data_IF_143757495071
#
_entry.id   IF_143757495071
#
_cell.length_a   1.000
_cell.length_b   1.000
_cell.length_c   1.000
_cell.angle_alpha   90.00
_cell.angle_beta   90.00
_cell.angle_gamma   90.00
#
_symmetry.space_group_name_H-M   'P 1'
#
loop_
_entity.id
_entity.type
_entity.pdbx_description
1 polymer ?
#
# COMPACT_ATOMS: atom_id res chain seq x y z
N UNK A 1 -24.80 11.24 -11.72
CA UNK A 1 -24.92 10.22 -9.78
C UNK A 1 -23.98 10.89 -9.06
N UNK A 2 -24.21 11.84 -8.72
CA UNK A 2 -23.16 12.10 -6.85
C UNK A 2 -22.89 11.12 -5.84
N UNK A 3 -21.47 11.23 -5.67
CA UNK A 3 -21.02 10.27 -5.16
C UNK A 3 -19.91 11.11 -4.22
N UNK A 4 -19.71 11.45 -2.81
CA UNK A 4 -18.42 11.70 -1.88
C UNK A 4 -17.60 10.87 -1.41
N UNK A 5 -16.66 10.23 -2.00
CA UNK A 5 -15.75 9.26 -1.39
C UNK A 5 -15.29 9.57 -1.09
N UNK A 6 -14.81 8.63 0.74
CA UNK A 6 -14.03 8.91 1.93
C UNK A 6 -12.88 8.75 1.53
N UNK A 7 -11.58 8.68 2.52
CA UNK A 7 -10.64 8.39 2.50
C UNK A 7 -9.99 7.13 2.34
N UNK A 8 -11.04 6.31 2.56
CA UNK A 8 -10.63 4.81 2.03
C UNK A 8 -11.03 3.97 1.24
N UNK A 9 -12.28 4.68 0.37
CA UNK A 9 -12.23 4.09 -1.12
C UNK A 9 -11.37 5.07 -1.89
N UNK A 10 -10.38 5.94 -1.50
CA UNK A 10 -9.53 7.07 -2.51
C UNK A 10 -8.07 5.46 -2.18
N UNK A 11 -8.18 5.40 -0.96
CA UNK A 11 -7.24 4.88 -0.59
C UNK A 11 -6.56 3.90 -1.04
N UNK A 12 -8.24 2.71 -1.50
CA UNK A 12 -8.08 1.28 -1.82
C UNK A 12 -8.27 1.60 -3.49
N UNK A 13 -8.11 2.72 -4.18
CA UNK A 13 -8.45 2.75 -5.46
C UNK A 13 -9.80 2.52 -6.13
N UNK A 14 -10.66 1.84 -5.39
CA UNK A 14 -12.19 1.52 -5.94
C UNK A 14 -13.04 2.39 -6.91
N UNK A 15 -12.66 3.96 -7.01
CA UNK A 15 -13.16 4.58 -7.85
C UNK A 15 -12.69 4.00 -9.09
N UNK A 16 -11.44 4.37 -9.44
CA UNK A 16 -11.04 4.09 -10.43
C UNK A 16 -11.19 2.55 -11.03
N UNK A 17 -11.72 1.52 -10.50
CA UNK A 17 -11.96 0.45 -10.91
C UNK A 17 -13.54 0.25 -10.97
N UNK A 18 -14.13 1.16 -10.26
CA UNK A 18 -15.74 1.11 -10.59
C UNK A 18 -16.07 1.91 -11.97
N UNK A 19 -14.66 2.71 -12.32
CA UNK A 19 -15.07 3.72 -13.29
C UNK A 19 -15.10 2.86 -14.90
N UNK A 20 -13.66 1.86 -14.42
CA UNK A 20 -13.03 1.10 -15.61
C UNK A 20 -13.89 0.26 -15.49
N UNK A 21 -15.11 -0.84 -14.71
CA UNK A 21 -16.24 -1.53 -14.57
C UNK A 21 -17.77 -0.57 -15.17
N UNK A 22 -17.62 0.56 -15.34
CA UNK A 22 -18.48 1.05 -16.14
C UNK A 22 -19.91 1.51 -15.48
N UNK A 23 -19.90 1.53 -14.06
CA UNK A 23 -20.59 1.38 -12.98
C UNK A 23 -21.21 2.96 -12.25
N UNK A 24 -19.59 3.85 -12.64
CA UNK A 24 -19.55 4.97 -12.52
C UNK A 24 -19.50 6.20 -13.44
N UNK A 25 -19.78 5.13 -14.59
CA UNK A 25 -19.43 6.17 -15.78
C UNK A 25 -20.67 7.41 -15.91
N UNK A 26 -19.72 8.96 -16.06
CA UNK A 26 -20.68 9.72 -15.92
C UNK A 26 -20.58 9.91 -14.67
N UNK A 27 -20.32 9.67 -13.67
CA UNK A 27 -20.65 9.72 -12.06
C UNK A 27 -20.00 11.53 -11.67
N UNK A 28 -20.45 12.21 -11.07
CA UNK A 28 -19.84 13.18 -10.39
C UNK A 28 -19.23 12.95 -9.12
N UNK A 29 -18.00 12.66 -9.06
CA UNK A 29 -17.31 13.03 -8.30
C UNK A 29 -16.68 13.84 -7.28
N UNK A 30 -17.43 13.43 -5.89
CA UNK A 30 -17.26 15.32 -5.33
C UNK A 30 -16.55 14.91 -4.08
N UNK A 31 -14.60 15.13 -4.33
CA UNK A 31 -13.49 14.83 -3.18
C UNK A 31 -13.72 15.88 -2.21
N UNK A 32 -14.50 15.62 -1.19
CA UNK A 32 -14.36 16.66 -0.10
C UNK A 32 -12.61 17.22 0.69
N UNK A 33 -12.70 18.22 0.41
CA UNK A 33 -10.84 18.65 1.01
C UNK A 33 -10.91 18.04 2.07
N UNK A 34 -11.56 18.11 3.38
CA UNK A 34 -10.88 17.54 4.23
C UNK A 34 -10.19 15.85 3.93
N UNK A 35 -10.76 15.19 2.84
CA UNK A 35 -10.19 13.65 2.75
C UNK A 35 -8.41 13.97 2.14
N UNK A 36 -8.46 15.44 1.12
CA UNK A 36 -7.36 16.11 0.26
C UNK A 36 -6.40 16.10 1.41
N UNK A 37 -6.89 17.10 2.18
CA UNK A 37 -5.87 17.35 3.80
C UNK A 37 -5.73 16.46 4.63
N UNK A 38 -6.36 15.71 4.44
CA UNK A 38 -5.79 14.14 5.20
C UNK A 38 -4.90 13.46 4.36
N UNK A 39 -5.05 13.25 3.13
CA UNK A 39 -4.19 12.62 2.21
C UNK A 39 -2.81 13.38 2.22
N UNK A 40 -2.97 14.41 2.10
CA UNK A 40 -1.67 15.64 2.15
C UNK A 40 -1.13 15.51 3.33
N UNK A 41 -1.37 15.41 4.56
CA UNK A 41 -0.75 15.05 5.68
C UNK A 41 -0.37 13.97 6.01
N UNK A 42 -0.83 12.71 5.58
CA UNK A 42 -0.34 11.69 5.67
C UNK A 42 1.15 11.71 4.91
N UNK A 43 0.70 11.38 3.45
CA UNK A 43 2.18 11.30 2.68
C UNK A 43 3.01 12.63 3.28
N UNK A 44 2.80 13.69 3.93
CA UNK A 44 3.92 14.59 4.41
C UNK A 44 4.34 14.08 5.50
N UNK A 45 3.85 13.02 6.03
CA UNK A 45 4.59 12.26 7.08
C UNK A 45 5.34 10.93 6.88
N UNK A 46 5.48 10.42 5.49
CA UNK A 46 5.83 10.00 4.33
C UNK A 46 4.80 8.51 4.71
N UNK A 47 3.73 8.45 4.89
CA UNK A 47 3.32 7.42 4.57
C UNK A 47 2.40 6.95 3.60
N UNK A 48 2.78 5.62 3.32
CA UNK A 48 2.02 5.18 2.16
C UNK A 48 0.77 5.17 1.69
N UNK A 49 0.11 5.16 2.52
CA UNK A 49 -1.42 5.19 2.53
C UNK A 49 -1.89 7.00 1.68
N UNK A 50 -1.11 7.75 2.71
CA UNK A 50 -1.51 9.00 1.78
C UNK A 50 -0.50 9.30 0.08
N UNK A 51 0.73 8.65 0.02
CA UNK A 51 1.01 8.82 -0.99
C UNK A 51 0.49 8.07 -1.89
N UNK A 52 -0.21 7.14 -1.79
CA UNK A 52 -1.10 6.04 -2.99
C UNK A 52 -2.83 6.73 -2.68
N UNK A 53 -3.00 7.39 -1.83
CA UNK A 53 -4.23 8.05 -1.77
C UNK A 53 -4.10 9.37 -3.00
N UNK A 54 -2.84 10.11 -2.60
CA UNK A 54 -2.57 11.33 -3.62
C UNK A 54 -2.44 10.78 -5.30
N UNK A 55 -1.61 9.66 -5.45
CA UNK A 55 -1.74 9.37 -6.80
C UNK A 55 -3.35 8.75 -7.41
N UNK A 56 -3.78 8.10 -6.43
CA UNK A 56 -5.49 7.42 -6.80
C UNK A 56 -5.72 9.25 -7.60
N UNK A 57 -5.96 10.49 -6.64
CA UNK A 57 -6.61 11.34 -6.94
C UNK A 57 -6.01 11.61 -8.21
N UNK A 58 -4.69 11.68 -8.71
CA UNK A 58 -3.82 12.02 -9.84
C UNK A 58 -4.59 11.38 -10.88
N UNK A 59 -4.76 9.68 -10.72
CA UNK A 59 -5.10 8.65 -12.14
C UNK A 59 -6.72 9.49 -12.17
N UNK A 60 -7.61 9.89 -10.86
CA UNK A 60 -9.14 10.32 -11.25
C UNK A 60 -8.91 12.05 -12.16
N UNK A 61 -8.30 12.42 -11.93
CA UNK A 61 -7.88 13.95 -12.52
C UNK A 61 -7.65 13.58 -14.42
N UNK A 62 -7.01 12.41 -14.71
CA UNK A 62 -6.64 11.83 -15.87
C UNK A 62 -8.35 11.20 -16.59
N UNK A 63 -8.90 10.89 -15.86
CA UNK A 63 -10.15 10.24 -15.79
C UNK A 63 -11.07 11.54 -16.34
N UNK A 64 -11.67 11.97 -15.68
CA UNK A 64 -12.09 13.49 -15.79
C UNK A 64 -11.74 13.63 -16.84
N UNK A 65 -10.65 14.42 -17.24
CA UNK A 65 -10.12 14.63 -19.06
C UNK A 65 -10.39 13.95 -20.06
N UNK A 66 -10.31 12.55 -19.75
CA UNK A 66 -10.46 11.79 -20.66
C UNK A 66 -12.46 11.17 -20.83
N UNK A 67 -13.18 12.39 -19.85
CA UNK A 67 -14.83 12.59 -20.26
C UNK A 67 -15.43 11.34 -19.60
N UNK A 68 -14.91 10.70 -18.59
CA UNK A 68 -15.17 9.43 -17.77
C UNK A 68 -15.43 9.82 -16.60
N UNK A 69 -15.61 10.79 -16.08
CA UNK A 69 -15.91 11.13 -14.62
C UNK A 69 -16.32 13.01 -14.54
N UNK A 70 -16.98 13.13 -13.71
CA UNK A 70 -16.59 14.79 -13.76
C UNK A 70 -16.22 15.09 -12.43
N UNK A 71 -15.30 15.92 -11.75
CA UNK A 71 -14.45 15.61 -10.56
C UNK A 71 -14.76 17.04 -9.96
N UNK A 72 -14.98 17.40 -8.52
CA UNK A 72 -15.10 18.31 -7.73
C UNK A 72 -14.87 18.20 -6.81
N UNK A 73 -13.96 19.65 -6.33
CA UNK A 73 -13.22 19.62 -5.13
C UNK A 73 -14.08 19.98 -3.72
N UNK A 74 -15.16 20.01 -2.61
CA UNK A 74 -16.05 20.49 -1.94
C UNK A 74 -15.47 20.45 -0.53
N UNK A 75 -16.29 21.22 -0.22
CA UNK A 75 -15.84 21.82 1.84
C UNK A 75 -14.86 22.75 2.34
N UNK A 76 -14.25 22.57 3.11
CA UNK A 76 -13.41 23.67 4.01
C UNK A 76 -12.34 22.64 4.41
N UNK A 77 -11.24 23.50 4.16
CA UNK A 77 -9.66 22.95 5.11
C UNK A 77 -10.03 22.80 6.24
N UNK A 78 -9.76 21.41 7.04
CA UNK A 78 -9.96 21.47 8.52
C UNK A 78 -8.80 22.05 9.55
N UNK A 79 -9.28 22.76 10.17
CA UNK A 79 -8.43 23.51 10.88
C UNK A 79 -7.53 22.57 11.86
N UNK A 80 -6.30 22.57 12.80
CA UNK A 80 -5.76 21.78 13.50
C UNK A 80 -6.77 20.98 14.39
N UNK A 81 -7.79 21.67 14.87
CA UNK A 81 -8.89 20.90 16.23
C UNK A 81 -9.73 20.18 15.52
N UNK A 82 -9.83 20.04 14.34
CA UNK A 82 -10.80 20.04 13.29
C UNK A 82 -10.18 18.26 12.47
N UNK A 83 -8.93 18.05 12.91
CA UNK A 83 -8.43 17.15 11.99
C UNK A 83 -8.73 15.56 12.79
N UNK A 84 -9.25 15.62 13.73
CA UNK A 84 -9.15 14.66 14.76
C UNK A 84 -11.31 14.42 14.01
N UNK A 85 -11.59 15.14 13.16
CA UNK A 85 -13.16 15.22 12.34
C UNK A 85 -13.06 15.04 11.32
N UNK A 86 -12.32 14.52 10.65
CA UNK A 86 -12.27 14.36 8.78
C UNK A 86 -13.29 13.42 8.70
N UNK A 87 -13.55 12.23 8.94
CA UNK A 87 -15.05 11.54 9.01
C UNK A 87 -16.04 12.01 8.46
N UNK A 88 -16.40 13.35 9.93
CA UNK A 88 -17.72 14.02 9.88
C UNK A 88 -17.65 14.95 8.93
N UNK A 89 -16.47 15.64 8.67
CA UNK A 89 -16.53 16.81 7.54
C UNK A 89 -17.13 16.03 6.43
N UNK A 90 -16.58 15.11 6.08
CA UNK A 90 -16.90 14.18 4.56
C UNK A 90 -18.40 13.63 4.73
N UNK A 91 -18.83 13.16 5.80
CA UNK A 91 -20.42 12.90 6.02
C UNK A 91 -21.48 14.45 5.47
N UNK A 92 -20.53 15.36 6.51
CA UNK A 92 -21.44 16.87 6.10
C UNK A 92 -21.06 17.30 4.70
N UNK A 93 -20.35 17.08 4.04
CA UNK A 93 -20.50 17.47 2.57
C UNK A 93 -21.14 16.29 1.79
N UNK A 94 -21.37 15.14 1.74
CA UNK A 94 -22.40 14.17 1.84
C UNK A 94 -23.66 14.34 1.94
N UNK A 95 -24.16 15.21 2.82
CA UNK A 95 -25.72 15.59 2.76
C UNK A 95 -25.81 16.55 2.85
N UNK A 96 -24.53 17.97 2.71
CA UNK A 96 -24.94 19.11 1.79
C UNK A 96 -24.93 18.98 0.71
N UNK A 97 -24.61 18.45 0.03
CA UNK A 97 -24.70 18.42 -1.98
C UNK A 97 -25.99 17.54 -2.17
N UNK A 98 -26.68 16.25 -1.36
CA UNK A 98 -27.55 15.27 -1.58
C UNK A 98 -26.47 14.03 -1.98
N UNK A 99 -25.15 13.99 -2.16
CA UNK A 99 -24.74 12.85 -2.84
C UNK A 99 -24.73 11.74 -1.78
N UNK A 100 -24.06 10.30 -2.55
CA UNK A 100 -24.37 8.80 -2.01
C UNK A 100 -22.97 9.00 -1.04
N UNK A 101 -22.14 8.82 0.03
CA UNK A 101 -21.19 8.87 0.50
C UNK A 101 -20.71 7.06 0.35
N UNK A 102 -19.58 7.30 0.02
CA UNK A 102 -18.83 5.86 -0.51
C UNK A 102 -17.80 5.31 -0.12
N UNK A 103 -17.74 4.17 1.01
CA UNK A 103 -16.87 4.18 1.80
C UNK A 103 -16.61 3.02 1.81
N UNK A 104 -15.59 2.05 2.16
CA UNK A 104 -15.10 0.62 2.53
C UNK A 104 -14.72 0.61 4.13
N UNK A 105 -15.24 1.49 5.28
CA UNK A 105 -15.11 1.51 6.17
C UNK A 105 -16.68 1.20 6.77
N UNK A 106 -16.82 0.63 7.35
CA UNK A 106 -18.18 -0.29 8.14
C UNK A 106 -18.60 0.39 8.91
N UNK A 107 -17.85 1.51 9.92
CA UNK A 107 -18.42 2.04 10.87
C UNK A 107 -18.40 3.48 10.22
N UNK A 108 -17.94 3.89 9.12
CA UNK A 108 -18.22 5.20 8.75
C UNK A 108 -19.35 4.81 8.08
N UNK A 109 -19.87 3.96 7.46
CA UNK A 109 -20.99 3.64 6.72
C UNK A 109 -22.20 3.34 7.50
N UNK A 110 -21.81 2.75 9.22
CA UNK A 110 -23.24 2.62 9.72
C UNK A 110 -23.78 4.25 10.51
N UNK A 111 -22.36 4.78 10.71
CA UNK A 111 -22.54 6.12 11.11
C UNK A 111 -23.78 6.93 10.05
N UNK A 112 -23.17 6.88 8.92
CA UNK A 112 -23.95 7.83 7.72
C UNK A 112 -25.53 7.35 7.37
N UNK A 113 -25.60 5.80 7.97
CA UNK A 113 -26.83 5.60 7.28
C UNK A 113 -27.65 5.68 9.00
N UNK A 114 -27.16 6.13 10.01
CA UNK A 114 -27.81 6.26 11.29
C UNK A 114 -28.11 7.73 11.27
N UNK A 115 -27.17 8.56 10.68
CA UNK A 115 -27.79 10.08 9.97
C UNK A 115 -28.70 9.88 9.30
N UNK A 116 -28.65 9.04 8.25
CA UNK A 116 -30.20 9.31 7.01
C UNK A 116 -28.93 9.49 5.71
N UNK A 117 -27.93 9.29 5.40
CA UNK A 117 -27.30 9.62 4.31
C UNK A 117 -27.11 8.43 3.62
N UNK A 118 -27.55 9.05 2.12
CA UNK A 118 -27.35 7.84 1.13
C UNK A 118 -25.90 7.24 0.65
N UNK A 119 -25.53 5.88 1.53
CA UNK A 119 -24.43 5.40 1.61
C UNK A 119 -24.19 4.16 0.30
N UNK A 120 -23.53 4.30 -0.51
CA UNK A 120 -22.72 2.85 -0.78
C UNK A 120 -21.28 2.39 -0.28
N UNK A 121 -21.57 1.48 0.51
CA UNK A 121 -21.02 0.88 1.17
C UNK A 121 -19.95 -0.46 0.38
N UNK A 122 -18.73 0.05 -0.09
CA UNK A 122 -18.10 -1.41 -0.83
C UNK A 122 -16.98 -2.51 0.32
N UNK A 123 -17.51 -3.41 0.81
CA UNK A 123 -16.10 -3.77 1.36
C UNK A 123 -15.09 -4.11 0.92
N UNK A 124 -14.34 -4.15 1.56
CA UNK A 124 -12.80 -4.13 1.30
C UNK A 124 -12.68 -5.69 0.19
N UNK A 125 -11.88 -5.55 -0.86
CA UNK A 125 -11.39 -6.77 -1.87
C UNK A 125 -11.30 -7.82 -0.74
N UNK A 126 -12.01 -8.67 -0.70
CA UNK A 126 -11.55 -10.00 -0.01
C UNK A 126 -10.88 -10.83 -0.81
N UNK A 127 -10.70 -11.05 -2.27
CA UNK A 127 -10.38 -11.52 -2.84
C UNK A 127 -8.83 -11.20 -2.78
N UNK A 128 -7.86 -12.38 -1.86
CA UNK A 128 -6.51 -12.30 -2.06
C UNK A 128 -5.89 -12.00 -3.37
N UNK A 129 -5.30 -10.55 -3.35
CA UNK A 129 -4.64 -10.04 -4.01
C UNK A 129 -3.77 -10.98 -4.96
N UNK A 130 -3.72 -11.57 -5.53
CA UNK A 130 -2.31 -11.94 -6.37
C UNK A 130 -1.58 -10.99 -6.04
N UNK A 131 -0.65 -11.20 -4.95
CA UNK A 131 0.22 -10.06 -4.99
C UNK A 131 1.19 -10.25 -6.15
N UNK A 132 1.31 -9.31 -7.32
CA UNK A 132 2.37 -9.84 -8.14
C UNK A 132 3.57 -9.83 -8.38
N UNK A 133 4.36 -9.00 -6.72
CA UNK A 133 5.38 -9.37 -6.59
C UNK A 133 5.84 -10.76 -6.53
N UNK A 134 5.02 -11.23 -6.25
CA UNK A 134 5.03 -13.24 -5.83
C UNK A 134 5.00 -14.00 -7.46
N UNK A 135 4.62 -13.35 -8.50
CA UNK A 135 5.43 -13.64 -9.61
C UNK A 135 6.95 -13.60 -10.09
N UNK A 136 7.48 -12.95 -9.39
CA UNK A 136 8.78 -13.09 -9.50
C UNK A 136 9.86 -13.51 -8.77
N UNK A 137 9.16 -14.23 -7.87
CA UNK A 137 9.92 -15.58 -7.18
C UNK A 137 9.15 -16.83 -7.52
N UNK A 138 10.36 -18.13 -7.61
CA UNK A 138 10.54 -19.01 -7.90
C UNK A 138 10.94 -20.11 -6.44
N UNK A 139 11.18 -21.37 -6.60
CA UNK A 139 11.59 -22.06 -5.27
C UNK A 139 13.08 -21.70 -4.91
N UNK A 140 13.80 -21.00 -5.93
CA UNK A 140 15.24 -20.84 -5.45
C UNK A 140 15.38 -19.11 -5.29
N UNK A 141 14.70 -18.39 -5.72
CA UNK A 141 14.50 -16.63 -5.27
C UNK A 141 14.89 -16.15 -4.35
N UNK A 142 15.53 -16.02 -3.67
CA UNK A 142 15.78 -15.47 -2.15
C UNK A 142 15.42 -13.68 -1.72
N UNK A 143 15.68 -13.09 -2.94
CA UNK A 143 15.04 -11.89 -2.70
C UNK A 143 15.25 -11.09 -4.14
N UNK A 144 14.30 -10.23 -4.52
CA UNK A 144 13.75 -9.93 -5.84
C UNK A 144 14.16 -8.28 -5.74
N UNK A 145 14.69 -7.78 -6.51
CA UNK A 145 15.31 -6.11 -6.54
C UNK A 145 14.22 -5.62 -7.49
N UNK A 146 13.68 -4.51 -7.42
CA UNK A 146 13.10 -3.59 -8.34
C UNK A 146 13.59 -2.22 -7.90
N UNK A 147 14.11 -1.70 -9.41
CA UNK A 147 14.64 -0.17 -9.16
C UNK A 147 14.05 0.88 -10.54
N UNK A 148 13.89 1.66 -10.43
CA UNK A 148 13.35 2.81 -11.46
C UNK A 148 14.45 2.89 -12.75
N UNK A 149 13.65 2.37 -13.97
CA UNK A 149 14.68 2.68 -14.83
C UNK A 149 15.99 1.66 -15.05
N UNK A 150 15.47 0.65 -14.43
CA UNK A 150 16.90 -0.72 -13.91
C UNK A 150 16.13 -2.04 -14.59
N UNK A 151 16.67 -2.86 -15.15
CA UNK A 151 16.15 -4.40 -15.29
C UNK A 151 15.96 -5.14 -13.96
N UNK A 152 14.68 -5.41 -13.35
CA UNK A 152 13.88 -6.54 -12.34
C UNK A 152 15.22 -7.52 -12.30
N UNK A 153 15.93 -7.51 -11.04
CA UNK A 153 17.02 -8.69 -10.94
C UNK A 153 16.53 -9.65 -9.48
N UNK A 154 16.89 -10.64 -9.49
CA UNK A 154 16.90 -11.92 -8.47
C UNK A 154 18.05 -12.38 -7.86
N UNK A 155 18.07 -12.31 -6.72
CA UNK A 155 19.10 -13.15 -6.22
C UNK A 155 18.55 -14.48 -6.26
N UNK A 156 19.15 -15.57 -7.00
CA UNK A 156 18.85 -17.09 -7.06
C UNK A 156 19.77 -17.72 -6.07
N UNK A 157 19.32 -18.98 -5.38
CA UNK A 157 20.63 -19.83 -4.35
C UNK A 157 19.96 -20.11 -3.05
N UNK A 158 21.57 -20.00 -2.08
CA UNK A 158 21.62 -20.13 -1.14
C UNK A 158 22.17 -19.22 -0.42
N UNK A 159 22.30 -18.80 0.82
CA UNK A 159 23.18 -18.17 1.72
C UNK A 159 24.39 -18.66 1.50
N UNK A 160 25.44 -17.62 1.27
CA UNK A 160 26.75 -18.40 0.83
C UNK A 160 27.38 -18.18 -0.77
N UNK A 161 26.08 -18.86 -1.54
CA UNK A 161 26.14 -19.44 -2.79
C UNK A 161 25.16 -19.07 -3.67
N UNK A 162 25.33 -17.95 -4.33
CA UNK A 162 23.67 -17.23 -5.03
C UNK A 162 24.31 -16.45 -6.06
N UNK A 163 23.36 -16.79 -7.04
CA UNK A 163 23.87 -15.57 -8.68
C UNK A 163 22.67 -14.82 -8.76
N UNK A 164 23.00 -13.67 -9.63
CA UNK A 164 22.22 -12.50 -9.80
C UNK A 164 21.68 -12.88 -11.27
N UNK A 165 19.95 -13.27 -11.26
CA UNK A 165 19.74 -13.04 -12.42
C UNK A 165 18.75 -12.18 -12.76
N UNK A 166 18.71 -11.77 -13.97
CA UNK A 166 17.83 -11.08 -14.58
C UNK A 166 16.49 -11.07 -15.04
N UNK A 167 15.71 -10.84 -14.00
CA UNK A 167 14.16 -11.30 -14.32
C UNK A 167 13.38 -11.70 -15.99
N UNK A 168 13.70 -10.09 -16.25
CA UNK A 168 13.02 -9.77 -17.60
C UNK A 168 13.95 -8.26 -18.24
N UNK A 169 14.01 -7.84 -19.71
CA UNK A 169 14.70 -7.39 -20.36
C UNK A 169 14.65 -5.55 -20.53
N UNK A 170 12.77 -5.39 -20.19
CA UNK A 170 12.49 -4.33 -19.49
C UNK A 170 12.82 -3.33 -18.07
N UNK A 171 13.42 -2.14 -18.35
CA UNK A 171 13.26 -1.52 -17.17
C UNK A 171 11.97 -1.41 -16.77
N UNK A 172 11.77 -1.21 -15.41
CA UNK A 172 10.76 -1.22 -14.61
C UNK A 172 10.85 0.06 -14.52
N UNK A 173 9.53 0.83 -14.66
CA UNK A 173 8.89 2.22 -14.58
C UNK A 173 8.39 2.45 -13.31
N UNK A 174 8.49 3.89 -12.85
CA UNK A 174 8.19 4.13 -11.49
C UNK A 174 6.65 4.25 -11.84
N UNK A 175 5.61 4.47 -12.42
CA UNK A 175 4.14 3.52 -12.61
C UNK A 175 4.51 2.64 -11.99
N UNK A 176 5.02 1.62 -12.81
CA UNK A 176 4.88 -0.09 -11.83
C UNK A 176 5.43 -0.24 -10.37
N UNK A 177 6.42 0.72 -9.86
CA UNK A 177 6.77 0.90 -8.81
C UNK A 177 5.60 0.95 -7.59
N UNK A 178 4.94 1.84 -8.53
CA UNK A 178 3.44 2.60 -7.30
C UNK A 178 2.15 1.48 -7.40
N UNK A 179 2.24 1.16 -8.70
CA UNK A 179 1.36 -0.27 -8.93
C UNK A 179 1.83 -1.52 -7.49
N UNK A 180 3.03 -1.72 -7.60
CA UNK A 180 3.28 -2.92 -6.27
C UNK A 180 2.74 -2.60 -5.58
N UNK A 181 3.97 -1.37 -5.00
CA UNK A 181 3.49 -0.71 -3.64
C UNK A 181 2.23 -0.59 -3.19
N UNK A 182 1.36 0.07 -3.99
CA UNK A 182 -0.21 0.22 -3.54
C UNK A 182 -1.06 -1.52 -3.09
N UNK A 183 -0.99 -2.30 -4.03
CA UNK A 183 -0.70 -4.03 -3.79
C UNK A 183 -0.19 -4.22 -2.47
N UNK A 184 0.97 -3.98 -2.25
CA UNK A 184 1.57 -4.51 -1.18
C UNK A 184 1.16 -3.41 -0.08
N UNK A 185 1.10 -2.80 0.43
CA UNK A 185 0.57 -1.95 1.57
C UNK A 185 -0.88 -2.16 1.84
N UNK A 186 -1.80 -2.65 0.60
CA UNK A 186 -3.46 -2.98 0.99
C UNK A 186 -2.95 -4.36 1.00
N UNK A 187 -2.02 -5.70 0.94
CA UNK A 187 -1.87 -6.89 1.12
C UNK A 187 -1.93 -6.44 2.96
N UNK A 188 -0.49 -5.77 3.37
CA UNK A 188 -0.09 -5.80 4.60
C UNK A 188 -1.15 -5.50 5.93
N UNK A 189 -2.16 -4.44 5.04
CA UNK A 189 -3.37 -3.73 6.20
C UNK A 189 -4.62 -4.74 6.26
N UNK A 190 -4.38 -6.40 5.57
CA UNK A 190 -5.40 -6.75 5.25
C UNK A 190 -5.31 -8.65 5.52
N UNK A 191 -4.26 -9.13 5.68
CA UNK A 191 -3.73 -9.58 6.19
C UNK A 191 -3.09 -10.39 7.57
N UNK A 192 -3.55 -11.13 8.18
CA UNK A 192 -3.17 -11.62 9.41
C UNK A 192 -2.06 -11.52 9.78
N UNK A 193 -1.09 -12.03 9.10
CA UNK A 193 0.23 -12.73 9.29
C UNK A 193 1.17 -11.01 8.82
N UNK A 194 0.80 -10.36 8.60
CA UNK A 194 1.49 -8.87 7.82
C UNK A 194 1.09 -7.72 8.74
N UNK A 195 2.15 -6.88 8.52
CA UNK A 195 2.44 -5.61 9.33
C UNK A 195 3.38 -4.76 8.97
N UNK A 196 3.28 -3.28 8.63
CA UNK A 196 4.06 -3.00 8.45
C UNK A 196 4.71 -2.32 9.49
N UNK A 197 6.39 -2.93 9.42
CA UNK A 197 6.89 -2.46 10.49
C UNK A 197 7.66 -1.02 10.83
N UNK A 198 7.92 -0.18 9.80
CA UNK A 198 8.29 1.01 9.64
C UNK A 198 7.90 1.43 8.77
N UNK A 199 7.04 2.72 9.03
CA UNK A 199 6.68 3.74 7.99
C UNK A 199 7.94 5.17 8.31
N UNK A 200 8.35 5.66 7.47
CA UNK A 200 9.14 6.91 7.28
C UNK A 200 9.14 7.55 6.15
N UNK A 201 9.78 8.81 6.24
CA UNK A 201 9.51 9.74 4.90
C UNK A 201 10.34 9.31 3.97
N UNK A 202 10.14 8.45 3.33
CA UNK A 202 11.05 7.78 1.95
C UNK A 202 11.20 6.28 1.82
N UNK A 203 10.88 5.57 3.38
CA UNK A 203 11.10 4.62 3.69
C UNK A 203 10.17 3.81 4.29
N UNK A 204 9.69 2.54 3.73
CA UNK A 204 8.45 1.58 4.17
C UNK A 204 9.21 0.18 4.17
N UNK A 205 9.14 -0.74 5.52
CA UNK A 205 9.33 -1.69 5.03
C UNK A 205 8.08 -2.37 5.97
N UNK A 206 7.38 -3.72 5.64
CA UNK A 206 6.46 -4.64 5.65
C UNK A 206 6.83 -6.09 5.56
N UNK A 207 5.99 -6.39 6.49
CA UNK A 207 6.35 -7.98 6.22
C UNK A 207 4.98 -8.45 6.32
N UNK A 208 5.34 -8.94 4.97
CA UNK A 208 4.22 -10.22 4.22
C UNK A 208 4.11 -11.71 4.33
N UNK A 209 3.77 -12.01 5.54
CA UNK A 209 3.77 -13.83 6.19
C UNK A 209 5.74 -13.60 6.36
N UNK A 210 5.86 -14.85 5.27
CA UNK A 210 7.47 -14.85 5.60
C UNK A 210 8.37 -13.87 4.62
N UNK A 211 7.78 -12.95 3.76
CA UNK A 211 8.96 -12.04 3.20
C UNK A 211 8.81 -10.79 4.25
N UNK A 212 10.10 -9.87 3.43
CA UNK A 212 10.10 -8.91 4.09
C UNK A 212 10.03 -7.81 2.87
N UNK A 213 9.69 -7.15 2.87
CA UNK A 213 9.10 -6.00 1.61
C UNK A 213 10.18 -5.04 1.89
N UNK A 214 10.94 -3.85 1.27
CA UNK A 214 11.25 -2.77 1.82
C UNK A 214 11.14 -2.25 0.64
N UNK A 215 10.42 -0.68 0.85
CA UNK A 215 9.98 0.09 -0.48
C UNK A 215 10.69 1.42 -0.23
N UNK A 216 11.56 2.22 -0.96
CA UNK A 216 12.32 3.10 -0.40
C UNK A 216 12.41 4.18 -1.45
N UNK A 217 12.40 5.28 -1.40
CA UNK A 217 12.36 6.00 -2.59
C UNK A 217 12.55 7.37 -1.52
N UNK A 218 13.54 9.11 -2.53
CA UNK A 218 13.20 10.26 -1.96
C UNK A 218 12.72 10.60 -1.14
N UNK A 219 13.68 10.80 0.12
CA UNK A 219 14.86 11.25 0.36
C UNK A 219 15.71 10.36 0.83
N UNK A 220 15.34 9.17 1.09
CA UNK A 220 15.68 7.87 1.69
C UNK A 220 16.85 7.29 0.36
N UNK A 221 16.28 7.06 -0.60
CA UNK A 221 16.92 6.47 -1.89
C UNK A 221 17.18 7.68 -3.03
N UNK A 222 17.88 7.41 -3.60
CA UNK A 222 18.19 8.40 -4.67
C UNK A 222 17.06 8.30 -6.38
N UNK A 223 16.75 6.83 -6.07
CA UNK A 223 15.28 6.80 -7.04
C UNK A 223 14.81 5.58 -6.06
N UNK A 224 13.16 5.61 -6.45
CA UNK A 224 11.87 4.12 -6.30
C UNK A 224 12.32 2.85 -6.33
N UNK A 225 12.39 1.92 -5.47
CA UNK A 225 13.19 1.05 -5.47
C UNK A 225 12.46 0.36 -4.33
N UNK A 226 11.85 -1.10 -4.92
CA UNK A 226 11.45 -2.04 -3.60
C UNK A 226 12.55 -3.57 -3.83
N UNK A 227 12.63 -3.99 -2.79
CA UNK A 227 13.66 -4.87 -2.71
C UNK A 227 12.81 -5.82 -1.57
N UNK A 228 12.23 -7.14 -2.24
CA UNK A 228 11.66 -8.15 -1.58
C UNK A 228 12.43 -9.29 -0.83
N UNK A 229 12.87 -9.38 0.39
CA UNK A 229 13.70 -11.00 0.67
C UNK A 229 12.46 -11.66 1.50
N UNK A 230 12.65 -13.17 0.90
CA UNK A 230 12.23 -14.63 1.27
C UNK A 230 13.25 -15.05 2.20
N UNK A 231 12.74 -15.30 3.43
CA UNK A 231 14.06 -15.89 4.44
C UNK A 231 13.89 -17.64 3.64
N UNK A 232 14.53 -17.66 3.02
CA UNK A 232 14.98 -19.22 2.18
C UNK A 232 15.61 -20.39 2.83
N UNK A 233 16.17 -19.92 4.35
CA UNK A 233 16.62 -20.69 4.86
C UNK A 233 16.52 -20.13 6.69
N UNK A 234 16.11 -21.40 7.67
CA UNK A 234 15.92 -21.42 8.50
C UNK A 234 17.90 -22.03 8.27
N UNK A 235 18.77 -21.30 8.65
CA UNK A 235 20.02 -21.78 8.88
C UNK A 235 19.91 -22.62 10.05
N UNK A 236 20.74 -23.73 9.98
CA UNK A 236 20.81 -24.54 10.92
C UNK A 236 22.34 -23.65 11.46
N UNK A 237 23.01 -24.05 12.48
CA UNK A 237 23.98 -24.02 13.50
C UNK A 237 25.40 -24.18 12.68
N UNK A 238 24.95 -25.45 11.44
CA UNK A 238 26.00 -26.18 10.87
C UNK A 238 25.94 -25.07 9.59
N UNK A 239 25.74 -24.29 9.14
CA UNK A 239 25.64 -23.59 8.02
C UNK A 239 26.60 -22.44 8.23
N UNK A 240 26.89 -22.46 9.45
CA UNK A 240 27.86 -21.33 9.91
C UNK A 240 29.17 -21.81 9.77
N UNK A 241 30.42 -21.64 9.82
CA UNK A 241 31.50 -21.85 9.68
C UNK A 241 31.91 -21.88 11.32
N UNK A 242 31.39 -22.23 12.13
CA UNK A 242 31.61 -22.03 13.85
C UNK A 242 32.67 -23.01 13.99
N UNK A 243 33.68 -22.86 14.84
CA UNK A 243 34.18 -23.97 15.48
C UNK A 243 33.44 -25.29 16.25
N UNK A 244 34.07 -26.16 16.01
CA UNK A 244 33.10 -27.14 16.91
C UNK A 244 32.98 -26.85 18.27
N UNK A 245 34.07 -26.14 18.89
CA UNK A 245 33.56 -25.98 20.12
C UNK A 245 32.46 -24.89 20.78
N UNK A 246 32.10 -23.81 19.86
CA UNK A 246 31.30 -22.53 19.67
C UNK A 246 30.17 -23.54 19.73
N UNK A 247 29.92 -24.62 18.37
CA UNK A 247 28.74 -25.25 18.50
C UNK A 247 28.15 -26.24 19.02
N UNK A 248 29.18 -27.10 19.77
CA UNK A 248 29.04 -27.90 21.35
C UNK A 248 28.58 -26.86 22.26
N UNK A 249 28.72 -25.83 22.61
CA UNK A 249 27.98 -24.72 23.45
C UNK A 249 26.84 -24.04 22.91
N UNK A 250 26.66 -23.83 21.96
CA UNK A 250 25.52 -23.62 21.74
C UNK A 250 24.25 -24.40 21.94
N UNK A 251 25.09 -25.83 21.47
CA UNK A 251 23.95 -26.66 21.59
C UNK A 251 23.54 -27.90 22.87
N UNK A 252 24.18 -27.16 23.83
CA UNK A 252 23.87 -27.06 25.59
C UNK A 252 22.87 -26.30 25.66
N UNK A 253 21.75 -26.89 25.89
CA UNK A 253 20.19 -26.12 26.54
C UNK A 253 20.38 -24.99 27.78
N UNK A 254 21.66 -24.41 28.19
CA UNK A 254 22.08 -23.88 29.50
C UNK A 254 22.69 -22.60 29.51
N UNK A 255 22.77 -21.40 28.66
CA UNK A 255 22.87 -20.77 28.70
C UNK A 255 22.58 -19.47 28.12
N UNK A 256 21.77 -17.94 28.97
CA UNK A 256 21.83 -16.90 28.50
C UNK A 256 22.30 -16.38 26.88
N UNK A 257 22.83 -16.35 25.92
CA UNK A 257 23.14 -16.09 25.14
C UNK A 257 22.99 -14.32 24.53
N UNK A 258 23.82 -13.50 24.50
CA UNK A 258 24.06 -12.42 23.84
C UNK A 258 24.56 -12.46 22.57
N UNK A 259 23.81 -12.12 21.77
CA UNK A 259 24.36 -11.98 20.27
C UNK A 259 24.70 -10.69 20.09
#
# INVERSE_FOLDING_TARGET
MKIVPDTSVIVDGRITEFVAEGRLAKADVIIPVAALAELEHQANMGRETGINGLNELVELQKLEKEGAIHLHFHGNYPTEEERGRIDAMIRDVAEEVGAKLFTSDEVQAQVARAKGISTLYVPPLHEEPKLEILNYFDEETMSVHLREGCTPFAKKGKPGNFSIVELHDKPVTEKKLSELTHQIIEYANRDTDSFIEIERKGVTVAQLGNMRVVIARQPFADKFEITVTRPIVKLSLNDYNLDEEVKKRLSNYHRGILV
#
